data_IF_219878515953
#
_entry.id   IF_219878515953
#
_cell.length_a   1.000
_cell.length_b   1.000
_cell.length_c   1.000
_cell.angle_alpha   90.00
_cell.angle_beta   90.00
_cell.angle_gamma   90.00
#
_symmetry.space_group_name_H-M   'P 1'
#
loop_
_entity.id
_entity.type
_entity.pdbx_description
1 polymer ?
#
# COMPACT_ATOMS: atom_id res chain seq x y z
N UNK A 1 6.23 -24.49 13.00
CA UNK A 1 5.81 -25.34 11.78
C UNK A 1 4.96 -24.45 11.20
N UNK A 2 4.90 -24.38 9.94
CA UNK A 2 4.00 -23.27 8.87
C UNK A 2 2.59 -23.46 8.93
N UNK A 3 2.42 -24.72 9.01
CA UNK A 3 0.78 -24.84 9.05
C UNK A 3 -0.03 -24.54 10.25
N UNK A 4 0.68 -24.48 11.75
CA UNK A 4 -0.20 -23.80 12.84
C UNK A 4 0.00 -22.40 12.67
N UNK A 5 1.06 -21.66 12.00
CA UNK A 5 1.34 -20.45 11.93
C UNK A 5 0.38 -19.88 10.67
N UNK A 6 0.18 -20.72 10.00
CA UNK A 6 -1.40 -20.36 9.12
C UNK A 6 -2.47 -20.03 9.58
N UNK A 7 -2.95 -21.46 10.19
CA UNK A 7 -4.35 -21.65 11.12
C UNK A 7 -4.53 -20.33 12.07
N UNK A 8 -3.51 -20.02 12.89
CA UNK A 8 -3.03 -18.49 13.47
C UNK A 8 -3.90 -17.87 13.04
N UNK A 9 -3.11 -17.55 11.74
CA UNK A 9 -3.49 -16.33 11.10
C UNK A 9 -4.46 -16.56 10.86
N UNK A 10 -5.42 -17.41 10.24
CA UNK A 10 -6.63 -17.43 9.87
C UNK A 10 -7.44 -16.85 10.88
N UNK A 11 -7.48 -17.28 12.09
CA UNK A 11 -8.15 -17.33 13.11
C UNK A 11 -8.24 -15.55 13.46
N UNK A 12 -7.15 -15.28 13.48
CA UNK A 12 -6.66 -13.67 13.96
C UNK A 12 -6.92 -13.24 12.87
N UNK A 13 -6.78 -13.16 11.77
CA UNK A 13 -7.66 -12.49 10.81
C UNK A 13 -9.26 -12.46 10.25
N UNK A 14 -9.82 -13.71 10.70
CA UNK A 14 -11.16 -13.50 11.03
C UNK A 14 -11.80 -12.96 11.86
N UNK A 15 -10.86 -13.06 13.18
CA UNK A 15 -11.41 -12.04 14.15
C UNK A 15 -11.92 -10.65 14.00
N UNK A 16 -10.44 -9.91 13.34
CA UNK A 16 -10.07 -8.46 12.71
C UNK A 16 -10.99 -7.90 11.65
N UNK A 17 -11.27 -9.09 10.78
CA UNK A 17 -12.29 -8.44 9.28
C UNK A 17 -13.48 -8.28 10.12
N UNK A 18 -14.05 -9.79 10.61
CA UNK A 18 -15.25 -9.33 11.51
C UNK A 18 -15.58 -8.54 12.34
N UNK A 19 -14.53 -7.93 13.26
CA UNK A 19 -14.56 -6.20 14.02
C UNK A 19 -14.82 -5.09 12.93
N UNK A 20 -14.00 -5.15 11.64
CA UNK A 20 -14.23 -4.29 10.46
C UNK A 20 -15.62 -4.16 9.93
N UNK A 21 -15.88 -5.51 9.73
CA UNK A 21 -17.35 -5.36 8.87
C UNK A 21 -18.45 -5.08 10.13
N UNK A 22 -18.50 -5.24 11.58
CA UNK A 22 -19.52 -5.17 12.32
C UNK A 22 -19.37 -3.28 13.05
N UNK A 23 -18.40 -2.93 12.94
CA UNK A 23 -18.03 -1.27 13.06
C UNK A 23 -18.78 -0.84 11.53
N UNK A 24 -18.28 -0.85 10.43
CA UNK A 24 -18.60 -0.60 8.96
C UNK A 24 -20.08 -0.51 9.10
N UNK A 25 -20.95 -1.48 10.00
CA UNK A 25 -22.40 -1.60 9.87
C UNK A 25 -22.91 -0.15 10.73
N UNK A 26 -24.62 0.29 10.66
CA UNK A 26 -24.85 1.09 10.83
C UNK A 26 -25.24 1.22 12.83
N UNK A 27 -24.23 1.12 13.17
CA UNK A 27 -23.83 1.47 14.56
C UNK A 27 -25.49 0.70 15.70
N UNK A 28 -26.05 -0.28 15.35
CA UNK A 28 -27.07 -0.63 16.42
C UNK A 28 -26.06 -2.37 16.61
N UNK A 29 -25.01 -2.12 17.76
CA UNK A 29 -24.52 -3.00 18.12
C UNK A 29 -25.33 -4.36 18.97
N UNK A 30 -25.95 -4.52 17.60
CA UNK A 30 -26.15 -6.25 17.75
C UNK A 30 -25.67 -7.37 17.37
N UNK A 31 -24.84 -7.86 18.02
CA UNK A 31 -23.50 -9.44 18.10
C UNK A 31 -24.05 -9.44 16.36
N UNK A 32 -22.74 -9.64 16.34
CA UNK A 32 -21.54 -9.85 14.70
C UNK A 32 -22.86 -10.99 14.26
N UNK A 33 -23.37 -10.78 12.87
CA UNK A 33 -24.41 -12.14 13.05
C UNK A 33 -23.94 -13.57 12.07
N UNK A 34 -24.13 -14.35 12.21
CA UNK A 34 -23.56 -15.86 11.58
C UNK A 34 -23.11 -15.13 10.25
N UNK A 35 -23.85 -15.11 9.71
CA UNK A 35 -23.67 -14.12 8.20
C UNK A 35 -22.22 -13.31 8.12
N UNK A 36 -22.22 -12.41 8.38
CA UNK A 36 -21.17 -11.77 8.71
C UNK A 36 -19.64 -12.72 9.21
N UNK A 37 -19.82 -13.66 10.03
CA UNK A 37 -18.89 -14.47 10.79
C UNK A 37 -18.37 -15.20 9.03
N UNK A 38 -19.21 -16.04 8.58
CA UNK A 38 -18.84 -16.84 7.57
C UNK A 38 -18.29 -16.16 6.62
N UNK A 39 -18.43 -14.62 6.62
CA UNK A 39 -18.39 -13.52 5.32
C UNK A 39 -17.45 -13.28 6.31
N UNK A 40 -16.22 -12.87 6.52
CA UNK A 40 -15.19 -12.35 7.72
C UNK A 40 -13.96 -13.61 7.47
N UNK A 41 -14.47 -15.18 7.79
CA UNK A 41 -13.88 -16.53 7.57
C UNK A 41 -13.39 -16.75 6.15
N UNK A 42 -14.51 -16.34 5.10
CA UNK A 42 -14.30 -16.36 3.50
C UNK A 42 -13.06 -15.21 2.61
N UNK A 43 -13.04 -13.87 3.59
CA UNK A 43 -12.46 -13.06 3.09
C UNK A 43 -10.81 -13.29 3.42
N UNK A 44 -10.70 -13.97 4.84
CA UNK A 44 -9.58 -14.32 5.50
C UNK A 44 -8.72 -15.89 4.68
N UNK A 45 -9.79 -16.19 4.50
CA UNK A 45 -8.91 -17.62 3.76
C UNK A 45 -8.93 -17.12 2.16
N UNK A 46 -9.41 -16.75 1.81
CA UNK A 46 -9.26 -15.97 0.09
C UNK A 46 -7.43 -15.22 0.27
N UNK A 47 -7.77 -14.18 1.37
CA UNK A 47 -6.21 -13.36 1.71
C UNK A 47 -5.02 -14.30 1.61
N UNK A 48 -5.21 -15.29 2.68
CA UNK A 48 -4.27 -16.73 2.83
C UNK A 48 -3.96 -17.47 1.26
N UNK A 49 -4.84 -17.64 0.71
CA UNK A 49 -4.41 -18.06 -0.62
C UNK A 49 -3.86 -17.52 -1.56
N UNK A 50 -3.51 -15.91 -1.66
CA UNK A 50 -2.82 -15.12 -1.96
C UNK A 50 -1.93 -14.68 -1.33
N UNK A 51 -1.40 -15.44 -0.44
CA UNK A 51 -0.02 -15.08 0.22
C UNK A 51 0.92 -15.74 -0.56
N UNK A 52 1.44 -16.78 -1.60
CA UNK A 52 2.28 -16.89 -2.16
C UNK A 52 2.55 -15.91 -3.58
N UNK A 53 1.30 -15.72 -4.21
CA UNK A 53 1.21 -14.48 -5.27
C UNK A 53 1.95 -13.16 -4.14
N UNK A 54 1.97 -13.00 -3.37
CA UNK A 54 2.32 -11.32 -2.69
C UNK A 54 3.55 -11.86 -2.21
N UNK A 55 3.96 -12.98 -2.20
CA UNK A 55 5.10 -13.40 -1.54
C UNK A 55 6.59 -12.92 -2.63
N UNK A 56 5.66 -13.59 -3.58
CA UNK A 56 6.86 -13.55 -5.02
C UNK A 56 6.57 -11.43 -5.12
N UNK A 57 5.52 -11.07 -5.15
CA UNK A 57 5.50 -9.66 -5.55
C UNK A 57 6.68 -8.85 -4.64
N UNK A 58 6.75 -8.78 -3.38
CA UNK A 58 7.53 -8.68 -2.16
C UNK A 58 9.24 -9.48 -2.54
N UNK A 59 9.07 -10.12 -3.07
CA UNK A 59 10.60 -10.48 -3.75
C UNK A 59 11.13 -10.24 -4.96
N UNK A 60 10.70 -8.87 -5.68
CA UNK A 60 10.96 -8.72 -6.48
C UNK A 60 11.32 -7.06 -5.73
N UNK A 61 10.36 -6.21 -5.42
CA UNK A 61 10.51 -5.22 -4.35
C UNK A 61 11.95 -5.31 -3.48
N UNK A 62 12.08 -6.55 -2.56
CA UNK A 62 13.08 -6.61 -1.97
C UNK A 62 14.64 -6.97 -3.37
N UNK A 63 14.24 -7.16 -4.36
CA UNK A 63 15.71 -7.18 -5.32
C UNK A 63 15.85 -5.71 -6.10
N UNK A 64 14.60 -5.38 -6.22
CA UNK A 64 15.19 -4.08 -6.82
C UNK A 64 15.93 -2.82 -5.59
N UNK A 65 15.07 -3.23 -4.17
CA UNK A 65 15.79 -2.44 -3.59
C UNK A 65 17.70 -2.99 -3.34
N UNK A 66 17.85 -4.13 -3.13
CA UNK A 66 19.39 -4.49 -3.33
C UNK A 66 20.08 -3.91 -4.33
N UNK A 67 19.13 -4.08 -5.54
CA UNK A 67 20.15 -3.92 -6.98
C UNK A 67 20.42 -1.95 -6.93
N UNK A 68 19.28 -1.27 -6.02
CA UNK A 68 19.22 -0.21 -6.39
C UNK A 68 20.32 0.49 -5.24
N UNK A 69 20.70 -0.40 -4.59
CA UNK A 69 21.38 0.64 -3.44
C UNK A 69 22.58 0.30 -3.09
N UNK A 70 23.83 0.47 -3.67
CA UNK A 70 25.28 0.16 -3.95
C UNK A 70 25.70 -0.45 -2.46
N UNK A 71 25.34 0.04 -1.31
CA UNK A 71 25.46 0.34 -0.33
C UNK A 71 24.66 -1.30 0.94
N UNK A 72 24.14 -2.11 -0.09
CA UNK A 72 23.18 -3.14 0.80
C UNK A 72 24.38 -4.25 0.63
N UNK A 73 24.50 -4.95 1.68
CA UNK A 73 24.92 -6.15 1.71
C UNK A 73 24.51 -7.29 1.55
N UNK A 74 23.06 -7.34 1.20
CA UNK A 74 22.45 -8.92 1.24
C UNK A 74 21.18 -8.58 1.34
N UNK A 75 20.40 -9.55 0.84
CA UNK A 75 18.84 -9.10 1.12
C UNK A 75 18.19 -9.30 1.98
N UNK A 76 19.03 -10.19 2.90
CA UNK A 76 18.71 -10.36 4.54
C UNK A 76 18.73 -8.85 5.42
N UNK A 77 19.84 -8.64 5.27
CA UNK A 77 19.79 -6.90 5.39
C UNK A 77 18.45 -5.78 5.33
N UNK A 78 18.56 -5.74 3.81
CA UNK A 78 17.22 -5.48 3.27
C UNK A 78 15.91 -6.00 3.73
N UNK A 79 15.43 -6.71 3.57
CA UNK A 79 14.16 -7.45 4.58
C UNK A 79 14.30 -6.86 5.95
N UNK A 80 15.75 -6.83 6.83
CA UNK A 80 15.43 -6.89 8.22
C UNK A 80 15.46 -5.20 8.68
N UNK A 81 16.12 -4.15 7.96
CA UNK A 81 16.80 -3.02 8.19
C UNK A 81 16.02 -2.16 7.52
N UNK A 82 15.52 -1.77 6.39
CA UNK A 82 15.01 -1.00 5.56
C UNK A 82 13.90 -0.67 5.97
N UNK A 83 13.56 0.68 6.27
CA UNK A 83 11.86 1.02 6.77
C UNK A 83 11.07 1.13 5.35
N UNK A 84 11.79 0.87 4.43
CA UNK A 84 10.82 1.02 2.69
C UNK A 84 10.41 -0.08 2.62
N UNK A 85 11.09 -1.44 3.32
CA UNK A 85 10.67 -2.13 2.92
C UNK A 85 9.54 -2.38 3.60
N UNK A 86 9.94 -2.23 4.71
CA UNK A 86 8.68 -2.41 6.02
C UNK A 86 7.15 -1.71 5.65
N UNK A 87 6.96 -0.70 4.76
CA UNK A 87 6.38 0.46 4.55
C UNK A 87 5.35 -0.67 3.28
N UNK A 88 6.49 -0.96 2.38
CA UNK A 88 5.84 -1.50 0.58
C UNK A 88 5.20 -2.88 1.57
N UNK A 89 5.71 -3.52 2.08
CA UNK A 89 5.33 -4.84 3.06
C UNK A 89 3.64 -4.96 3.10
N UNK A 90 3.71 -3.99 4.29
CA UNK A 90 2.43 -3.63 5.01
C UNK A 90 1.43 -2.97 3.61
N UNK A 91 2.01 -1.99 3.35
CA UNK A 91 0.93 -1.45 1.71
C UNK A 91 0.12 -2.54 0.83
N UNK A 92 1.33 -3.90 0.64
CA UNK A 92 1.04 -4.83 -0.04
C UNK A 92 -0.31 -5.74 0.56
N UNK A 93 -0.12 -5.82 1.87
CA UNK A 93 -1.04 -6.32 2.85
C UNK A 93 -2.28 -5.86 2.79
N UNK A 94 -2.07 -4.30 3.28
CA UNK A 94 -2.99 -3.41 2.75
C UNK A 94 -4.22 -3.43 1.52
N UNK A 95 -3.41 -3.46 0.62
CA UNK A 95 -3.95 -3.58 -0.69
C UNK A 95 -5.10 -4.69 -0.81
N UNK A 96 -4.32 -5.83 -0.73
CA UNK A 96 -4.73 -6.92 -0.93
C UNK A 96 -6.52 -7.37 -0.47
N UNK A 97 -5.97 -6.80 1.10
CA UNK A 97 -7.18 -6.97 1.93
C UNK A 97 -8.36 -5.89 1.43
N UNK A 98 -8.08 -4.31 0.92
CA UNK A 98 -8.65 -3.53 0.04
C UNK A 98 -9.90 -4.34 -0.89
N UNK A 99 -9.29 -4.40 -2.05
CA UNK A 99 -9.18 -5.56 -3.12
C UNK A 99 -10.34 -6.10 -2.83
N UNK A 100 -10.06 -7.30 -1.64
CA UNK A 100 -11.17 -8.21 -0.66
C UNK A 100 -12.40 -7.57 -0.15
N UNK A 101 -12.75 -6.22 -0.27
CA UNK A 101 -13.57 -5.02 0.38
C UNK A 101 -13.61 -5.26 1.65
N UNK A 102 -12.48 -5.77 2.15
CA UNK A 102 -12.05 -5.52 3.61
C UNK A 102 -12.25 -3.81 4.41
N UNK A 103 -13.29 -3.31 5.32
CA UNK A 103 -13.40 -2.26 5.81
C UNK A 103 -12.10 -1.69 7.03
N UNK A 104 -11.86 -0.58 6.99
CA UNK A 104 -10.99 0.24 8.00
C UNK A 104 -9.70 -0.51 8.18
N UNK A 105 -9.54 -1.78 8.31
CA UNK A 105 -8.28 -2.71 8.22
C UNK A 105 -7.16 -2.13 7.38
N UNK A 106 -7.58 -2.34 5.78
CA UNK A 106 -6.41 -1.54 5.17
C UNK A 106 -5.48 -0.36 5.38
N UNK A 107 -6.84 1.08 6.18
CA UNK A 107 -6.39 1.72 6.41
C UNK A 107 -5.56 1.52 7.48
N UNK A 108 -5.97 1.00 8.73
CA UNK A 108 -5.26 0.78 9.77
C UNK A 108 -3.65 0.46 9.73
N UNK A 109 -3.18 -0.35 8.94
CA UNK A 109 -1.84 -0.61 8.59
C UNK A 109 -1.32 -0.22 8.31
N UNK A 110 -2.21 0.87 6.90
CA UNK A 110 -0.93 2.05 6.23
C UNK A 110 -1.00 3.03 7.56
N UNK A 111 -1.07 3.27 7.75
CA UNK A 111 -1.28 4.53 8.91
C UNK A 111 -0.24 3.99 10.00
N UNK A 112 -0.42 2.70 10.53
CA UNK A 112 0.66 2.19 11.58
C UNK A 112 1.75 2.20 11.06
N UNK A 113 1.90 1.52 9.22
CA UNK A 113 3.30 1.81 8.78
C UNK A 113 3.80 3.54 8.44
N UNK A 114 2.76 4.19 7.98
CA UNK A 114 3.35 5.29 8.00
C UNK A 114 4.11 5.80 9.26
N UNK A 115 3.53 5.67 10.41
CA UNK A 115 4.04 6.30 12.34
C UNK A 115 4.84 5.74 12.47
N UNK A 116 5.41 4.14 11.87
CA UNK A 116 6.70 3.85 11.80
C UNK A 116 7.82 4.10 11.28
N UNK A 117 7.62 4.83 9.65
CA UNK A 117 8.42 4.73 8.95
C UNK A 117 8.24 5.91 8.22
N UNK A 118 7.15 6.98 8.69
CA UNK A 118 7.60 8.04 8.03
C UNK A 118 7.36 7.92 6.38
N UNK A 119 6.47 6.88 5.72
CA UNK A 119 6.38 6.52 4.73
C UNK A 119 4.81 6.62 4.23
N UNK A 120 4.17 7.57 3.90
CA UNK A 120 2.50 7.24 3.52
C UNK A 120 2.59 7.01 2.47
N UNK A 121 1.56 5.59 2.11
CA UNK A 121 1.25 4.76 0.78
C UNK A 121 -0.11 4.72 1.43
N UNK A 122 -1.01 4.98 0.72
CA UNK A 122 -2.73 5.20 0.43
C UNK A 122 -2.64 3.25 0.01
N UNK A 123 -3.67 2.59 0.68
CA UNK A 123 -4.05 1.57 0.30
C UNK A 123 -4.45 1.03 -1.39
N UNK A 124 -5.18 1.89 -1.32
CA UNK A 124 -5.84 2.43 -2.91
C UNK A 124 -5.06 2.64 -4.17
N UNK A 125 -3.85 2.98 -3.86
CA UNK A 125 -2.87 2.66 -5.17
C UNK A 125 -2.42 1.59 -5.54
N UNK A 126 -2.18 1.69 -7.08
CA UNK A 126 -2.04 0.45 -8.15
C UNK A 126 -0.13 0.83 -8.19
N UNK A 127 0.20 -0.33 -7.17
CA UNK A 127 2.10 -0.21 -7.99
C UNK A 127 2.22 -1.92 -8.00
N UNK A 128 2.89 -1.65 -9.13
CA UNK A 128 3.83 -2.98 -10.00
C UNK A 128 4.71 -3.79 -9.16
N UNK A 129 5.73 -4.56 -10.06
CA UNK A 129 6.60 -4.69 -8.85
C UNK A 129 7.88 -3.95 -9.16
N UNK A 130 8.78 -4.94 -8.68
CA UNK A 130 10.27 -4.37 -8.19
C UNK A 130 9.81 -2.56 -8.24
N UNK A 131 9.29 -2.33 -7.02
CA UNK A 131 9.20 -1.03 -6.69
C UNK A 131 9.65 -0.47 -5.68
N UNK A 132 10.74 0.31 -5.47
CA UNK A 132 11.79 0.15 -4.18
C UNK A 132 11.90 1.43 -3.80
N UNK A 133 11.95 2.33 -2.76
CA UNK A 133 11.71 3.80 -2.19
C UNK A 133 13.36 4.03 -1.60
N UNK A 134 13.94 4.92 -1.94
CA UNK A 134 15.51 4.73 -1.31
C UNK A 134 15.17 6.02 -0.27
N UNK A 135 15.71 5.80 0.90
CA UNK A 135 15.61 6.61 2.10
C UNK A 135 14.13 6.42 2.72
N UNK A 136 13.59 7.26 2.48
CA UNK A 136 12.19 6.88 1.98
C UNK A 136 11.58 8.12 3.06
N UNK A 137 11.88 8.66 4.17
CA UNK A 137 10.94 9.75 5.18
C UNK A 137 10.63 10.59 4.51
N UNK A 138 9.10 10.94 4.72
CA UNK A 138 8.42 12.40 3.95
C UNK A 138 7.60 11.69 2.64
N UNK A 139 7.75 10.50 2.24
CA UNK A 139 7.40 9.86 0.92
C UNK A 139 5.59 9.87 1.38
N UNK A 140 4.86 10.47 0.10
CA UNK A 140 3.12 10.42 0.00
C UNK A 140 2.74 9.86 -1.35
N UNK A 141 2.24 8.85 -1.47
CA UNK A 141 1.55 8.28 -2.63
C UNK A 141 0.15 8.39 -2.13
N UNK A 142 -0.40 9.17 -2.71
CA UNK A 142 -1.70 9.08 -3.23
C UNK A 142 -2.92 8.02 -3.43
N UNK A 143 -4.20 7.36 -2.77
CA UNK A 143 -5.15 6.58 -3.34
C UNK A 143 -5.53 6.16 -4.59
N UNK A 144 -5.26 7.25 -5.35
CA UNK A 144 -5.55 6.84 -6.88
C UNK A 144 -4.31 7.06 -7.88
N UNK A 145 -3.15 7.08 -7.17
CA UNK A 145 -1.83 6.68 -8.02
C UNK A 145 -2.21 5.80 -8.27
N UNK A 146 -1.12 5.45 -9.90
CA UNK A 146 -1.12 4.33 -10.96
C UNK A 146 0.94 4.21 -11.33
N UNK A 147 0.92 3.08 -10.51
CA UNK A 147 2.81 3.00 -10.64
C UNK A 147 3.20 1.46 -11.16
N UNK A 148 3.93 1.93 -12.73
CA UNK A 148 3.88 0.76 -13.29
C UNK A 148 5.55 -0.28 -12.70
N UNK A 149 5.94 -1.05 -13.34
CA UNK A 149 7.19 -1.61 -12.98
C UNK A 149 8.16 -0.95 -12.69
N UNK A 150 9.46 -1.84 -12.37
CA UNK A 150 10.21 -0.59 -11.72
C UNK A 150 10.96 0.59 -11.42
N UNK A 151 9.81 1.17 -11.00
CA UNK A 151 9.91 2.33 -10.31
C UNK A 151 10.68 2.57 -9.20
N UNK A 152 11.21 3.45 -8.89
CA UNK A 152 12.17 3.69 -7.94
C UNK A 152 11.69 5.58 -7.10
N UNK A 153 11.58 5.90 -6.30
CA UNK A 153 11.36 7.08 -5.71
C UNK A 153 12.69 7.18 -4.62
N UNK A 154 12.61 7.96 -4.34
CA UNK A 154 13.23 9.02 -3.12
C UNK A 154 12.91 9.83 -2.13
N UNK A 155 13.63 9.73 -1.18
CA UNK A 155 12.62 10.23 0.05
C UNK A 155 11.71 12.04 -0.12
N UNK A 156 11.05 12.33 0.33
CA UNK A 156 10.19 13.32 0.10
C UNK A 156 9.56 13.63 -1.02
N UNK A 157 9.56 12.25 -1.94
CA UNK A 157 8.26 12.29 -2.78
C UNK A 157 6.92 12.72 -2.89
N UNK A 158 6.52 13.46 -3.21
CA UNK A 158 4.79 13.87 -2.97
C UNK A 158 3.92 13.26 -4.24
N UNK A 159 3.22 12.28 -4.66
CA UNK A 159 2.31 12.15 -5.09
C UNK A 159 1.18 12.55 -5.27
N UNK A 160 0.84 13.62 -5.42
CA UNK A 160 -0.20 13.98 -4.81
C UNK A 160 -1.45 14.03 -5.44
N UNK A 161 -2.81 14.90 -5.08
CA UNK A 161 -3.86 15.52 -5.89
C UNK A 161 -3.43 17.18 -5.88
N UNK A 162 -4.03 17.62 -7.04
CA UNK A 162 -3.66 18.99 -7.60
C UNK A 162 -4.59 20.06 -6.83
N UNK A 163 -5.88 19.13 -7.09
CA UNK A 163 -7.38 20.18 -6.80
C UNK A 163 -8.42 18.91 -5.82
N UNK A 164 -9.50 19.36 -5.72
CA UNK A 164 -10.71 18.54 -5.40
C UNK A 164 -11.90 19.21 -6.02
N UNK A 165 -12.45 18.69 -6.79
CA UNK A 165 -13.64 19.26 -7.40
C UNK A 165 -14.82 18.97 -6.27
N UNK A 166 -15.56 19.93 -6.22
CA UNK A 166 -16.45 20.05 -5.38
C UNK A 166 -17.95 19.74 -5.59
N UNK A 167 -18.62 18.72 -4.96
CA UNK A 167 -19.75 18.94 -5.26
C UNK A 167 -20.72 19.87 -4.64
N UNK A 168 -22.31 20.04 -5.34
CA UNK A 168 -23.26 21.63 -5.41
C UNK A 168 -23.37 22.27 -3.31
N UNK A 169 -22.85 21.46 -2.45
CA UNK A 169 -22.92 21.46 -1.02
C UNK A 169 -21.66 22.18 -1.15
N UNK A 170 -20.26 21.92 -1.60
CA UNK A 170 -18.99 23.06 -1.47
C UNK A 170 -17.97 21.62 -0.96
N UNK A 171 -18.47 20.12 -1.21
CA UNK A 171 -17.32 19.47 -0.11
C UNK A 171 -16.71 17.97 -1.88
N UNK A 172 -15.81 17.70 -1.42
CA UNK A 172 -14.90 17.27 -1.78
C UNK A 172 -15.44 15.67 -2.71
N UNK A 173 -15.70 15.71 -3.97
CA UNK A 173 -16.07 14.72 -4.97
C UNK A 173 -15.14 13.51 -4.35
N UNK A 174 -15.60 12.48 -3.60
CA UNK A 174 -14.84 11.19 -3.22
C UNK A 174 -14.30 10.30 -4.64
N UNK A 175 -13.50 9.63 -4.54
CA UNK A 175 -13.92 8.38 -5.38
C UNK A 175 -12.90 8.64 -6.71
N UNK A 176 -13.00 9.98 -7.56
CA UNK A 176 -12.40 10.03 -8.22
C UNK A 176 -11.21 9.91 -8.98
N UNK A 177 -10.36 9.67 -9.90
CA UNK A 177 -8.86 9.67 -10.06
C UNK A 177 -8.13 11.31 -9.88
N UNK A 178 -7.17 10.85 -9.34
CA UNK A 178 -6.69 12.68 -8.97
C UNK A 178 -5.38 12.73 -8.79
N UNK A 179 -4.57 11.99 -8.21
CA UNK A 179 -2.77 11.74 -8.38
C UNK A 179 -2.32 10.60 -9.47
N UNK A 180 -1.51 11.14 -9.57
CA UNK A 180 -0.05 10.67 -10.70
C UNK A 180 -0.52 9.08 -11.15
N UNK A 181 -0.05 9.55 -12.70
CA UNK A 181 0.61 8.15 -13.26
C UNK A 181 2.04 7.81 -13.68
N UNK A 182 3.19 6.90 -12.61
CA UNK A 182 4.27 6.89 -13.40
C UNK A 182 4.11 5.54 -14.08
N UNK A 183 5.03 5.50 -15.31
CA UNK A 183 4.73 4.20 -16.57
C UNK A 183 5.71 3.38 -15.76
N UNK A 184 6.51 2.27 -16.24
CA UNK A 184 7.58 1.60 -16.29
C UNK A 184 8.38 2.28 -16.04
N UNK A 185 9.78 1.89 -15.10
CA UNK A 185 11.08 1.91 -15.36
C UNK A 185 11.39 3.70 -14.90
N UNK A 186 10.23 4.24 -14.50
CA UNK A 186 10.38 5.87 -13.96
C UNK A 186 11.19 5.96 -12.79
N UNK A 187 11.93 7.30 -12.51
CA UNK A 187 12.75 7.47 -11.33
C UNK A 187 12.20 8.63 -10.97
N UNK A 188 12.21 8.78 -9.64
CA UNK A 188 11.85 10.04 -9.24
C UNK A 188 12.95 10.45 -7.89
N UNK A 189 13.59 11.79 -7.82
CA UNK A 189 14.17 12.48 -7.35
C UNK A 189 14.01 12.69 -6.07
N UNK A 190 15.06 13.38 -4.88
CA UNK A 190 14.40 13.62 -3.93
C UNK A 190 13.53 14.99 -3.81
N UNK A 191 12.28 15.12 -3.15
CA UNK A 191 11.78 16.22 -2.18
C UNK A 191 10.87 16.77 -3.79
N UNK A 192 10.67 15.66 -5.26
CA UNK A 192 9.98 16.09 -6.24
C UNK A 192 8.46 16.13 -5.61
N UNK A 193 7.66 17.11 -5.76
CA UNK A 193 6.60 16.93 -5.92
C UNK A 193 5.44 16.55 -7.55
N UNK A 194 4.66 15.67 -7.26
CA UNK A 194 4.19 15.80 -8.48
C UNK A 194 2.26 15.59 -8.36
N UNK A 195 1.89 16.88 -8.37
CA UNK A 195 0.85 16.82 -8.54
C UNK A 195 -0.61 16.88 -9.29
N UNK A 196 -1.90 16.26 -9.39
CA UNK A 196 -2.76 15.71 -10.30
C UNK A 196 -2.77 14.78 -11.17
N UNK A 197 -3.25 14.43 -11.88
CA UNK A 197 -4.15 13.31 -12.86
C UNK A 197 -3.17 13.44 -14.08
N UNK A 198 -1.71 13.20 -13.94
CA UNK A 198 -0.87 13.41 -15.19
C UNK A 198 -0.02 12.18 -15.30
N UNK A 199 0.42 11.82 -16.50
CA UNK A 199 1.45 10.86 -16.58
C UNK A 199 2.65 11.15 -16.76
N UNK A 200 3.85 10.37 -16.30
CA UNK A 200 5.25 10.73 -16.11
C UNK A 200 5.53 9.37 -16.81
N UNK A 201 6.09 9.58 -18.18
CA UNK A 201 6.42 9.02 -19.62
C UNK A 201 6.95 7.42 -19.13
N UNK A 202 7.16 6.43 -19.80
CA UNK A 202 7.95 4.91 -19.45
C UNK A 202 9.62 5.53 -19.37
N UNK A 203 10.33 5.11 -18.39
CA UNK A 203 11.90 5.68 -18.48
C UNK A 203 12.33 7.01 -18.51
N UNK A 204 11.36 7.66 -17.46
CA UNK A 204 11.53 9.38 -17.24
C UNK A 204 12.35 8.93 -15.66
N UNK A 205 12.68 10.26 -15.61
CA UNK A 205 14.06 10.80 -14.68
C UNK A 205 13.23 12.15 -14.12
N UNK A 206 12.52 12.18 -13.08
CA UNK A 206 12.00 13.28 -12.26
C UNK A 206 13.14 14.58 -11.64
N UNK A 207 14.12 15.31 -11.80
CA UNK A 207 14.57 15.72 -10.88
C UNK A 207 14.44 15.92 -9.40
N UNK A 208 14.89 16.46 -8.68
CA UNK A 208 15.35 16.58 -7.13
C UNK A 208 14.74 17.80 -7.01
N UNK A 209 14.10 18.13 -5.97
CA UNK A 209 13.58 19.69 -5.39
C UNK A 209 12.42 20.43 -6.34
N UNK A 210 11.39 20.01 -7.33
CA UNK A 210 11.15 20.01 -8.23
C UNK A 210 9.30 20.21 -8.26
#
# INVERSE_FOLDING_TARGET
HIGVNVERLFDLLTEQILAGLCFAGDGECNCCTELQREEAALLAAKFISNLPAMRRTLATDVEAAYNGDPAAQSFGEVISCYPAIRAISNYRIAHELLKLGVPLIPRIITEMAHSETGIDIHPGAEIGGYFTIDHGTGVVIGETCIIGNNVKLYQGVTLGAKSFPLDEDGKPIKGIPRHPILEDNVIVYSNATILGRITIGQGATVGGNI
#
